data_IF_444366922956
#
_entry.id   IF_444366922956
#
_cell.length_a   1.000
_cell.length_b   1.000
_cell.length_c   1.000
_cell.angle_alpha   90.00
_cell.angle_beta   90.00
_cell.angle_gamma   90.00
#
_symmetry.space_group_name_H-M   'P 1'
#
loop_
_entity.id
_entity.type
_entity.pdbx_description
1 polymer ?
#
# COMPACT_ATOMS: atom_id res chain seq x y z
N UNK A 1 14.75 -1.36 -2.89
CA UNK A 1 16.07 -1.83 -2.86
C UNK A 1 16.60 -3.03 -3.97
N UNK A 2 17.23 -3.30 -4.83
CA UNK A 2 17.76 -4.14 -5.50
C UNK A 2 19.50 -4.54 -5.39
N UNK A 3 19.49 -5.61 -5.35
CA UNK A 3 21.15 -6.19 -4.82
C UNK A 3 21.39 -7.88 -4.92
N UNK A 4 22.19 -8.45 -5.70
CA UNK A 4 22.50 -9.67 -6.07
C UNK A 4 20.97 -10.41 -6.05
N UNK A 5 20.07 -10.07 -7.60
CA UNK A 5 19.23 -10.76 -8.25
C UNK A 5 17.57 -10.40 -7.05
N UNK A 6 17.87 -9.83 -5.99
CA UNK A 6 17.02 -10.02 -4.85
C UNK A 6 16.23 -8.66 -5.11
N UNK A 7 15.29 -8.02 -5.68
CA UNK A 7 14.26 -6.46 -5.59
C UNK A 7 13.22 -7.13 -4.08
N UNK A 8 13.64 -5.73 -3.18
CA UNK A 8 13.14 -5.69 -2.00
C UNK A 8 12.19 -4.50 -2.46
N UNK A 9 10.88 -4.64 -1.79
CA UNK A 9 10.19 -3.57 -1.48
C UNK A 9 9.90 -2.90 -0.37
N UNK A 10 10.40 -2.25 -0.05
CA UNK A 10 11.03 -1.41 1.59
C UNK A 10 9.91 -0.82 2.36
N UNK A 11 9.39 0.13 1.29
CA UNK A 11 8.16 0.59 1.48
C UNK A 11 7.23 1.35 0.33
N UNK A 12 6.23 1.49 0.72
CA UNK A 12 4.98 1.82 -0.19
C UNK A 12 3.98 2.70 0.69
N UNK A 13 3.68 4.28 0.05
CA UNK A 13 2.70 4.90 0.41
C UNK A 13 2.40 5.34 -1.04
N UNK A 14 0.57 6.15 -0.65
CA UNK A 14 0.33 6.45 -1.72
C UNK A 14 -0.88 7.35 -1.47
N UNK A 15 -1.84 7.63 -2.25
CA UNK A 15 -3.27 8.98 -2.04
C UNK A 15 -3.58 7.78 -2.97
N UNK A 16 -4.79 7.28 -2.55
CA UNK A 16 -6.04 6.89 -3.67
C UNK A 16 -6.77 7.98 -4.41
N UNK A 17 -7.04 9.30 -4.13
CA UNK A 17 -7.86 10.34 -4.35
C UNK A 17 -6.49 11.31 -5.19
N UNK A 18 -5.45 10.84 -5.42
CA UNK A 18 -4.52 11.65 -6.61
C UNK A 18 -4.29 11.06 -7.38
N UNK A 19 -4.51 11.60 -9.03
CA UNK A 19 -4.32 11.09 -9.93
C UNK A 19 -4.19 12.21 -11.30
N UNK A 20 -4.17 11.71 -12.76
CA UNK A 20 -4.84 12.91 -13.47
C UNK A 20 -5.76 13.86 -13.70
N UNK A 21 -6.86 13.16 -13.14
CA UNK A 21 -8.23 13.38 -13.21
C UNK A 21 -8.52 14.41 -12.06
N UNK A 22 -7.61 14.76 -10.99
CA UNK A 22 -7.70 16.08 -10.11
C UNK A 22 -7.40 17.19 -10.91
N UNK A 23 -5.82 17.02 -11.79
CA UNK A 23 -5.48 18.19 -12.52
C UNK A 23 -6.60 18.26 -13.81
N UNK A 24 -7.41 17.21 -14.39
CA UNK A 24 -8.39 17.68 -15.34
C UNK A 24 -9.82 18.50 -14.39
N UNK A 25 -9.80 18.49 -13.26
CA UNK A 25 -10.70 18.80 -12.67
C UNK A 25 -10.25 20.01 -12.27
N UNK A 26 -9.05 20.12 -11.38
CA UNK A 26 -8.62 22.18 -11.41
C UNK A 26 -7.98 22.78 -12.94
N UNK A 27 -8.09 22.16 -13.89
CA UNK A 27 -8.57 22.75 -15.33
C UNK A 27 -9.88 23.55 -15.15
N UNK A 28 -10.39 22.82 -15.57
CA UNK A 28 -12.28 22.68 -15.46
C UNK A 28 -12.53 23.32 -14.44
N UNK A 29 -12.29 23.58 -13.38
CA UNK A 29 -12.86 24.62 -11.94
C UNK A 29 -11.82 26.43 -12.52
N UNK A 30 -10.79 26.36 -13.06
CA UNK A 30 -10.27 27.48 -13.77
C UNK A 30 -11.03 28.05 -14.74
N UNK A 31 -11.37 27.23 -15.44
CA UNK A 31 -11.77 27.59 -16.75
C UNK A 31 -13.37 28.37 -16.84
N UNK A 32 -14.15 27.61 -15.69
CA UNK A 32 -15.21 28.23 -15.31
C UNK A 32 -14.87 29.45 -14.37
N UNK A 33 -14.12 29.69 -13.41
CA UNK A 33 -13.54 30.34 -13.19
C UNK A 33 -13.82 31.91 -13.63
N UNK A 34 -12.64 31.75 -15.06
CA UNK A 34 -11.98 32.37 -15.96
C UNK A 34 -13.44 33.32 -16.21
N UNK A 35 -14.59 32.08 -16.38
CA UNK A 35 -15.81 32.52 -17.19
C UNK A 35 -16.88 33.21 -16.60
N UNK A 36 -16.44 33.09 -15.45
CA UNK A 36 -17.46 33.09 -14.15
C UNK A 36 -18.76 32.66 -14.23
N UNK A 37 -18.52 31.42 -13.92
CA UNK A 37 -19.16 29.93 -14.53
C UNK A 37 -19.17 28.93 -12.70
N UNK A 38 -19.64 29.07 -12.45
CA UNK A 38 -19.82 27.94 -10.63
C UNK A 38 -19.97 26.59 -11.70
N UNK A 39 -18.87 25.90 -11.32
CA UNK A 39 -18.60 24.50 -11.74
C UNK A 39 -19.12 23.81 -11.25
N UNK A 40 -19.74 23.33 -9.85
CA UNK A 40 -20.50 22.95 -8.80
C UNK A 40 -21.82 23.05 -9.63
N UNK A 41 -22.56 23.96 -10.02
CA UNK A 41 -23.58 24.42 -10.94
C UNK A 41 -24.12 23.23 -12.26
N UNK A 42 -22.70 23.50 -12.72
CA UNK A 42 -22.61 22.42 -14.21
C UNK A 42 -23.73 21.11 -13.96
N UNK A 43 -24.49 21.16 -14.64
CA UNK A 43 -25.27 19.65 -14.97
C UNK A 43 -24.27 18.74 -15.73
N UNK A 44 -24.73 17.20 -15.24
CA UNK A 44 -23.46 16.05 -15.43
C UNK A 44 -22.94 16.00 -16.75
N UNK A 45 -23.73 16.49 -17.80
CA UNK A 45 -23.13 15.78 -19.01
C UNK A 45 -22.24 16.93 -19.43
N UNK A 46 -22.66 18.40 -19.03
CA UNK A 46 -21.48 19.64 -18.90
C UNK A 46 -20.54 19.29 -18.38
N UNK A 47 -20.08 18.85 -17.03
CA UNK A 47 -19.22 18.35 -16.26
C UNK A 47 -18.17 17.43 -17.20
N UNK A 48 -18.94 16.36 -17.68
CA UNK A 48 -18.01 15.76 -18.52
C UNK A 48 -17.54 15.88 -19.83
N UNK A 49 -18.59 16.90 -20.53
CA UNK A 49 -17.43 17.34 -21.48
C UNK A 49 -16.93 18.39 -21.13
N UNK A 50 -16.96 18.65 -20.04
CA UNK A 50 -15.51 19.86 -19.76
C UNK A 50 -14.05 18.95 -19.33
N UNK A 51 -14.54 18.15 -18.27
CA UNK A 51 -13.18 17.34 -18.12
C UNK A 51 -12.64 16.38 -19.11
N UNK A 52 -13.21 16.52 -20.01
CA UNK A 52 -12.53 15.82 -21.46
C UNK A 52 -11.78 16.62 -22.21
N UNK A 53 -12.31 17.84 -22.28
CA UNK A 53 -11.71 18.88 -22.76
C UNK A 53 -10.24 19.66 -22.19
N UNK A 54 -10.69 18.96 -20.34
CA UNK A 54 -9.21 19.70 -19.56
C UNK A 54 -8.42 18.50 -19.95
N UNK A 55 -8.78 17.26 -20.02
CA UNK A 55 -7.67 16.42 -20.60
C UNK A 55 -7.18 16.34 -21.64
N UNK A 56 -7.88 16.75 -22.39
CA UNK A 56 -6.69 16.88 -23.76
C UNK A 56 -5.70 18.04 -23.78
N UNK A 57 -6.54 18.73 -23.18
CA UNK A 57 -5.36 20.22 -23.06
C UNK A 57 -4.23 19.92 -22.55
N UNK A 58 -4.75 18.99 -21.42
CA UNK A 58 -3.61 18.60 -20.49
C UNK A 58 -2.62 17.77 -20.71
N UNK A 59 -3.18 16.92 -22.16
CA UNK A 59 -1.99 15.78 -22.43
C UNK A 59 -1.68 16.64 -23.38
N UNK A 60 -2.29 17.89 -24.38
CA UNK A 60 -1.27 18.19 -25.73
C UNK A 60 -0.08 18.85 -24.60
N UNK A 61 -0.21 19.71 -23.69
CA UNK A 61 0.50 20.18 -22.51
C UNK A 61 2.13 19.55 -22.04
N UNK A 62 1.82 18.10 -22.82
CA UNK A 62 2.89 17.19 -22.94
C UNK A 62 3.95 17.35 -23.91
N UNK A 63 3.71 17.73 -24.77
CA UNK A 63 4.71 17.98 -25.79
C UNK A 63 4.71 19.74 -26.56
N UNK A 64 3.93 20.36 -26.00
CA UNK A 64 3.88 21.96 -26.07
C UNK A 64 3.62 22.78 -24.72
N UNK A 65 4.31 23.64 -25.20
CA UNK A 65 4.01 24.28 -23.87
C UNK A 65 3.19 25.35 -23.76
N UNK A 66 2.31 25.56 -24.24
CA UNK A 66 1.13 26.07 -24.43
C UNK A 66 0.16 25.33 -24.97
N UNK A 67 -1.19 25.58 -24.81
CA UNK A 67 -2.71 24.90 -25.22
C UNK A 67 -3.58 26.20 -25.58
N UNK A 68 -4.74 25.38 -26.02
CA UNK A 68 -6.56 26.64 -25.55
C UNK A 68 -7.08 25.38 -25.44
N UNK A 69 -7.95 25.58 -24.11
CA UNK A 69 -9.07 24.95 -23.88
C UNK A 69 -10.26 25.68 -24.61
N UNK A 70 -10.95 25.11 -25.47
CA UNK A 70 -11.97 25.43 -26.30
C UNK A 70 -12.93 24.88 -25.97
N UNK A 71 -14.41 25.29 -25.94
CA UNK A 71 -15.36 24.76 -25.69
C UNK A 71 -16.88 25.61 -26.76
N UNK A 72 -16.63 24.81 -27.77
CA UNK A 72 -17.03 25.31 -28.62
C UNK A 72 -18.86 25.54 -28.33
N UNK A 73 -19.54 24.11 -27.74
CA UNK A 73 -20.78 24.83 -27.25
C UNK A 73 -21.37 25.75 -26.54
N UNK A 74 -20.29 26.18 -25.86
CA UNK A 74 -20.27 27.37 -25.06
C UNK A 74 -19.80 28.73 -26.05
N UNK A 75 -19.34 28.69 -26.62
CA UNK A 75 -18.55 29.70 -27.80
C UNK A 75 -17.26 30.37 -26.48
N UNK A 76 -16.41 29.49 -25.49
CA UNK A 76 -15.74 29.69 -24.90
C UNK A 76 -14.18 29.21 -24.39
N UNK A 77 -13.09 29.77 -24.61
CA UNK A 77 -11.83 29.81 -24.78
C UNK A 77 -11.23 30.59 -23.68
N UNK A 78 -10.05 29.42 -23.20
CA UNK A 78 -9.11 29.98 -22.11
C UNK A 78 -7.11 29.02 -22.61
N UNK A 79 -6.79 30.12 -22.60
CA UNK A 79 -5.64 29.92 -22.62
C UNK A 79 -4.62 28.90 -21.56
N UNK A 80 -3.91 28.55 -21.54
CA UNK A 80 -3.54 27.26 -20.27
C UNK A 80 -1.94 27.21 -20.88
N UNK A 81 -0.78 26.94 -19.85
CA UNK A 81 0.14 26.80 -20.06
C UNK A 81 1.00 25.96 -18.98
N UNK A 82 2.24 25.40 -19.34
CA UNK A 82 2.60 24.26 -17.80
C UNK A 82 2.44 25.59 -16.88
N UNK A 83 2.95 27.04 -16.36
CA UNK A 83 3.32 27.53 -15.61
C UNK A 83 1.82 27.92 -15.06
N UNK A 84 0.71 27.99 -15.54
CA UNK A 84 -0.80 28.05 -15.10
C UNK A 84 -1.25 26.73 -14.49
N UNK A 85 -1.01 25.35 -15.38
CA UNK A 85 -1.12 24.12 -15.00
C UNK A 85 -0.50 24.12 -13.08
N UNK A 86 0.87 24.51 -13.48
CA UNK A 86 1.72 23.97 -12.25
C UNK A 86 1.35 24.92 -10.97
N UNK A 87 0.10 26.16 -11.23
CA UNK A 87 -0.27 27.04 -10.03
C UNK A 87 -1.37 26.29 -9.56
N UNK A 88 -2.36 26.03 -10.62
CA UNK A 88 -3.45 24.84 -10.33
C UNK A 88 -3.38 23.43 -9.78
N UNK A 89 -1.83 23.50 -10.25
CA UNK A 89 -1.50 21.85 -9.20
C UNK A 89 -1.21 22.05 -7.58
N UNK A 90 -0.95 23.45 -7.23
CA UNK A 90 -0.48 23.01 -6.12
C UNK A 90 -0.43 22.55 -4.85
N UNK A 91 -2.08 22.64 -4.68
CA UNK A 91 -2.68 21.47 -3.65
C UNK A 91 -2.57 20.01 -3.93
N UNK A 92 -2.39 19.34 -5.03
CA UNK A 92 -2.38 18.02 -5.60
C UNK A 92 -0.62 17.71 -5.79
N UNK A 93 0.15 19.33 -5.85
CA UNK A 93 1.16 18.47 -5.60
C UNK A 93 2.47 18.63 -3.67
N UNK A 94 1.42 19.51 -2.89
CA UNK A 94 1.43 19.20 -1.62
C UNK A 94 1.00 18.10 -1.50
N UNK A 95 0.20 17.86 -1.47
CA UNK A 95 -0.81 15.94 -1.04
C UNK A 95 0.49 14.83 -2.08
N UNK A 96 1.38 15.32 -2.91
CA UNK A 96 2.68 14.23 -3.30
C UNK A 96 3.88 14.14 -2.42
N UNK A 97 4.20 15.58 -2.12
CA UNK A 97 5.24 15.40 -1.16
C UNK A 97 4.87 14.68 0.54
N UNK A 98 4.47 14.94 0.74
CA UNK A 98 3.10 13.95 1.96
C UNK A 98 3.59 12.47 1.80
N UNK A 99 2.76 12.30 0.72
CA UNK A 99 3.39 10.76 0.11
C UNK A 99 4.65 10.06 0.17
N UNK A 100 5.49 11.43 -0.25
CA UNK A 100 6.77 11.11 -0.90
C UNK A 100 7.90 10.88 0.64
N UNK A 101 7.06 11.87 1.57
CA UNK A 101 7.63 11.89 2.93
C UNK A 101 7.55 10.93 3.87
N UNK A 102 6.45 10.20 3.26
CA UNK A 102 5.65 8.84 3.98
C UNK A 102 6.85 7.89 3.96
N UNK A 103 6.49 7.79 2.64
CA UNK A 103 7.87 6.86 1.77
C UNK A 103 9.11 6.73 2.22
N UNK A 104 9.77 7.36 2.52
CA UNK A 104 11.02 7.91 2.81
C UNK A 104 11.02 7.70 4.14
N UNK A 105 10.22 8.08 5.44
CA UNK A 105 10.43 7.95 6.52
C UNK A 105 10.12 6.64 6.86
N UNK A 106 9.38 5.73 6.21
CA UNK A 106 8.68 4.51 6.38
C UNK A 106 9.95 3.48 5.98
N UNK A 107 10.77 3.92 5.07
CA UNK A 107 11.79 3.15 4.27
C UNK A 107 13.05 3.06 5.60
N UNK A 108 12.96 4.40 6.56
CA UNK A 108 13.98 4.92 6.58
C UNK A 108 15.22 5.22 6.65
N UNK A 109 15.17 5.75 5.09
CA UNK A 109 16.00 6.44 4.30
C UNK A 109 15.96 7.96 4.09
N UNK A 110 16.73 8.29 3.80
CA UNK A 110 16.77 9.77 3.14
C UNK A 110 17.02 9.75 1.74
N UNK A 111 16.63 11.48 1.37
CA UNK A 111 16.77 11.36 -0.43
C UNK A 111 18.50 11.27 -0.83
N UNK A 112 19.55 11.37 -0.10
CA UNK A 112 20.35 11.31 -0.81
C UNK A 112 21.17 9.85 -0.92
N UNK A 113 20.16 8.79 -0.10
CA UNK A 113 20.31 7.69 -0.15
C UNK A 113 19.22 6.78 -1.29
N UNK A 114 18.88 7.67 -2.23
CA UNK A 114 18.10 6.76 -3.10
C UNK A 114 18.84 6.96 -4.46
N UNK A 115 19.42 6.36 -4.97
CA UNK A 115 19.83 5.96 -6.54
C UNK A 115 19.51 6.58 -7.65
N UNK A 116 17.88 6.44 -8.06
CA UNK A 116 17.14 6.50 -9.01
C UNK A 116 15.78 7.31 -8.66
N UNK A 117 15.32 8.15 -9.00
CA UNK A 117 13.83 8.22 -9.15
C UNK A 117 13.15 7.91 -10.85
N UNK A 118 12.11 6.72 -10.32
CA UNK A 118 11.55 6.13 -11.59
C UNK A 118 10.03 6.82 -11.65
N UNK A 119 9.63 7.18 -12.56
CA UNK A 119 8.77 7.75 -13.38
C UNK A 119 7.47 6.67 -14.16
N UNK A 120 6.77 6.70 -13.49
CA UNK A 120 5.72 5.48 -14.22
C UNK A 120 4.19 5.93 -14.02
N UNK A 121 3.81 5.60 -15.39
CA UNK A 121 2.04 6.14 -15.78
C UNK A 121 1.64 6.95 -16.49
N UNK A 122 0.61 7.71 -17.18
CA UNK A 122 0.29 8.38 -17.68
C UNK A 122 0.95 10.24 -17.30
N UNK A 123 0.27 10.27 -16.17
CA UNK A 123 0.64 11.18 -15.63
C UNK A 123 2.03 12.05 -15.16
N UNK A 124 2.53 11.12 -14.82
CA UNK A 124 4.44 11.36 -14.86
C UNK A 124 5.07 11.89 -16.22
N UNK A 125 3.97 11.54 -17.56
CA UNK A 125 4.35 12.40 -18.87
C UNK A 125 4.23 14.04 -18.85
N UNK A 126 3.68 14.60 -17.69
CA UNK A 126 3.71 16.56 -17.77
C UNK A 126 4.93 16.71 -17.25
N UNK A 127 5.10 17.72 -18.00
CA UNK A 127 6.12 18.05 -17.36
C UNK A 127 6.16 18.75 -15.87
N UNK A 128 5.21 19.59 -15.89
CA UNK A 128 5.22 20.14 -14.28
C UNK A 128 5.70 19.28 -13.11
N UNK A 129 5.35 17.53 -13.16
CA UNK A 129 5.41 16.60 -12.21
C UNK A 129 6.93 16.89 -12.29
N UNK A 130 7.34 15.84 -13.37
CA UNK A 130 9.02 16.23 -13.70
C UNK A 130 10.11 17.05 -13.00
N UNK A 131 9.45 18.38 -13.18
CA UNK A 131 10.26 19.69 -12.41
C UNK A 131 10.00 19.64 -11.27
N UNK A 132 8.51 19.50 -10.65
CA UNK A 132 8.46 19.84 -9.09
C UNK A 132 8.96 18.52 -8.50
N UNK A 133 9.42 17.37 -8.85
CA UNK A 133 10.08 16.36 -8.26
C UNK A 133 11.67 16.59 -8.17
N UNK A 134 11.94 17.19 -9.35
CA UNK A 134 13.76 17.84 -9.12
C UNK A 134 13.69 18.72 -8.39
N UNK A 135 12.91 19.33 -8.14
CA UNK A 135 13.12 20.79 -7.28
C UNK A 135 12.98 20.65 -5.84
N UNK A 136 11.93 19.59 -5.48
CA UNK A 136 11.61 19.29 -4.33
C UNK A 136 12.69 18.27 -3.89
N UNK A 137 12.78 17.02 -4.39
CA UNK A 137 14.10 16.35 -4.17
C UNK A 137 15.67 16.13 -4.85
N UNK A 138 15.53 17.49 -5.30
CA UNK A 138 17.04 17.88 -6.13
C UNK A 138 17.83 16.68 -6.31
N UNK A 139 16.83 16.18 -7.40
CA UNK A 139 17.41 14.83 -8.24
C UNK A 139 16.73 15.08 -9.42
N UNK A 140 16.86 14.73 -10.67
CA UNK A 140 16.05 14.87 -12.14
C UNK A 140 15.61 13.36 -12.07
N UNK A 141 14.23 13.31 -12.54
CA UNK A 141 13.73 12.12 -12.52
C UNK A 141 13.90 11.47 -13.82
N UNK A 142 13.93 10.37 -13.79
CA UNK A 142 14.23 9.73 -14.72
C UNK A 142 12.92 8.74 -15.37
N UNK A 143 12.27 8.84 -16.56
CA UNK A 143 11.21 7.87 -17.62
C UNK A 143 11.47 7.13 -18.23
N UNK A 144 10.82 5.59 -17.78
CA UNK A 144 10.87 4.77 -18.75
C UNK A 144 10.36 5.37 -20.14
N UNK A 145 10.85 4.26 -21.18
CA UNK A 145 10.61 4.47 -22.42
C UNK A 145 9.34 4.16 -23.40
N UNK A 146 8.32 3.30 -22.16
CA UNK A 146 7.20 3.37 -22.60
C UNK A 146 6.05 3.60 -20.55
N UNK A 147 6.08 4.84 -19.98
CA UNK A 147 5.34 5.06 -19.11
C UNK A 147 4.14 4.00 -18.33
N UNK A 148 3.33 3.88 -19.84
CA UNK A 148 1.93 3.48 -19.75
C UNK A 148 2.38 1.66 -19.97
N UNK A 149 2.91 1.39 -20.36
CA UNK A 149 3.17 0.07 -20.73
C UNK A 149 3.95 -0.74 -19.44
N UNK A 150 4.82 0.08 -18.56
CA UNK A 150 6.00 -0.98 -17.88
C UNK A 150 5.47 -1.64 -17.14
N UNK A 151 4.06 -1.39 -15.96
CA UNK A 151 3.45 -2.07 -15.19
C UNK A 151 3.13 -3.56 -15.82
N UNK A 152 2.79 -3.50 -17.02
CA UNK A 152 2.42 -4.84 -18.07
C UNK A 152 3.53 -5.66 -18.15
N UNK A 153 5.07 -5.09 -18.69
CA UNK A 153 6.27 -5.36 -18.65
C UNK A 153 6.89 -6.31 -17.39
N UNK A 154 6.26 -5.26 -16.54
CA UNK A 154 6.99 -6.27 -15.00
C UNK A 154 5.97 -7.06 -14.60
N UNK A 155 4.59 -7.03 -15.08
CA UNK A 155 3.69 -8.28 -15.08
C UNK A 155 4.17 -9.70 -15.58
N UNK A 156 4.35 -9.69 -16.91
CA UNK A 156 4.78 -10.56 -17.63
C UNK A 156 6.69 -11.09 -17.13
N UNK A 157 7.53 -10.14 -16.85
CA UNK A 157 8.84 -10.79 -16.35
C UNK A 157 8.24 -11.09 -14.75
N UNK A 158 7.32 -11.20 -14.13
CA UNK A 158 7.17 -11.50 -12.55
C UNK A 158 6.06 -13.13 -12.90
N UNK A 159 5.54 -13.17 -13.87
CA UNK A 159 4.92 -14.49 -14.16
C UNK A 159 6.20 -15.37 -14.72
N UNK A 160 7.17 -14.64 -15.49
CA UNK A 160 8.29 -15.76 -16.12
C UNK A 160 9.19 -15.84 -15.03
N UNK A 161 8.87 -15.79 -13.43
CA UNK A 161 9.86 -15.97 -12.25
C UNK A 161 9.04 -16.47 -11.89
N UNK A 162 7.93 -16.59 -11.57
CA UNK A 162 7.13 -17.85 -11.01
C UNK A 162 6.94 -18.99 -12.25
N UNK A 163 7.00 -19.17 -13.08
CA UNK A 163 7.54 -20.30 -14.29
C UNK A 163 9.08 -20.37 -14.45
N UNK A 164 9.64 -20.20 -13.41
CA UNK A 164 11.30 -20.33 -13.11
C UNK A 164 11.39 -21.16 -14.55
N UNK A 165 11.70 -19.99 -15.27
CA UNK A 165 12.44 -19.67 -16.99
C UNK A 165 13.80 -19.18 -16.76
N UNK A 166 14.67 -20.22 -17.47
CA UNK A 166 15.70 -20.04 -17.20
C UNK A 166 16.87 -19.05 -16.85
N UNK A 167 16.43 -17.73 -17.54
CA UNK A 167 16.66 -16.12 -17.62
C UNK A 167 16.50 -15.52 -16.16
N UNK A 168 15.98 -16.02 -15.45
CA UNK A 168 15.32 -15.09 -14.46
C UNK A 168 14.97 -15.72 -13.59
N UNK A 169 15.05 -16.87 -13.52
CA UNK A 169 14.92 -18.09 -11.92
C UNK A 169 15.07 -17.78 -11.02
N UNK A 170 16.37 -16.50 -10.82
CA UNK A 170 17.06 -16.45 -9.88
C UNK A 170 16.79 -15.41 -8.97
N UNK A 171 15.81 -14.62 -9.76
CA UNK A 171 15.40 -13.17 -9.46
C UNK A 171 14.10 -13.40 -8.03
N UNK A 172 14.31 -12.71 -6.87
CA UNK A 172 13.76 -13.19 -5.87
C UNK A 172 13.43 -11.62 -5.94
N UNK A 173 11.78 -11.48 -5.82
CA UNK A 173 11.16 -10.42 -5.55
C UNK A 173 10.12 -11.05 -4.05
N UNK A 174 10.43 -9.59 -3.21
CA UNK A 174 9.81 -9.51 -1.83
C UNK A 174 8.80 -8.56 -1.74
N UNK A 175 7.58 -8.92 -1.41
CA UNK A 175 6.37 -7.80 -1.35
C UNK A 175 6.04 -7.06 0.05
N UNK A 176 5.11 -6.32 0.39
CA UNK A 176 5.15 -5.94 1.64
C UNK A 176 3.66 -5.81 1.74
N UNK A 177 2.91 -5.91 2.65
CA UNK A 177 1.45 -5.31 3.21
C UNK A 177 1.28 -3.76 2.82
N UNK A 178 0.37 -3.27 1.70
CA UNK A 178 0.19 -2.23 1.87
C UNK A 178 -0.30 -0.99 2.61
N UNK A 179 -1.14 -1.56 3.74
CA UNK A 179 -1.95 -0.97 4.16
C UNK A 179 -1.58 -1.99 5.78
N UNK A 180 -2.10 -1.06 6.34
CA UNK A 180 -2.13 -1.88 8.07
C UNK A 180 -3.68 -2.73 8.22
N UNK A 181 -3.62 -4.33 9.02
CA UNK A 181 -4.85 -5.10 9.04
C UNK A 181 -4.94 -5.01 10.17
N UNK A 182 -6.63 -4.83 11.03
CA UNK A 182 -6.49 -4.85 12.39
C UNK A 182 -8.27 -5.45 12.43
N UNK A 183 -8.30 -5.02 14.11
CA UNK A 183 -9.85 -5.25 14.23
C UNK A 183 -9.98 -4.29 14.59
N UNK A 184 -11.42 -3.94 15.31
CA UNK A 184 -12.01 -3.18 15.98
C UNK A 184 -11.58 -3.41 17.64
N UNK A 185 -11.57 -2.52 18.50
CA UNK A 185 -11.26 -2.65 19.57
C UNK A 185 -12.10 -1.48 20.41
N UNK A 186 -12.98 -1.94 21.75
CA UNK A 186 -13.66 -0.59 22.26
C UNK A 186 -13.41 0.75 22.62
N UNK A 187 -13.70 1.61 22.50
CA UNK A 187 -13.77 2.79 22.35
C UNK A 187 -13.92 3.16 23.94
N UNK A 188 -13.51 3.36 25.33
CA UNK A 188 -14.59 3.65 26.36
C UNK A 188 -14.49 5.30 26.37
N UNK A 189 -14.49 5.98 25.90
CA UNK A 189 -14.69 7.28 25.81
C UNK A 189 -15.99 7.53 24.69
N UNK A 190 -16.09 6.64 23.74
CA UNK A 190 -16.94 6.92 22.29
C UNK A 190 -17.33 5.70 21.98
N UNK A 191 -17.94 5.05 22.34
CA UNK A 191 -18.79 3.67 22.03
C UNK A 191 -19.54 3.25 20.83
N UNK A 192 -19.65 4.70 19.63
CA UNK A 192 -20.13 4.70 18.89
C UNK A 192 -18.71 4.30 17.34
N UNK A 193 -17.49 5.20 18.12
CA UNK A 193 -16.19 5.16 17.58
C UNK A 193 -15.85 4.07 17.98
N UNK A 194 -15.51 2.92 17.47
CA UNK A 194 -14.43 1.57 17.97
C UNK A 194 -13.07 2.21 17.60
N UNK A 195 -11.84 1.91 17.80
CA UNK A 195 -10.26 2.36 17.75
C UNK A 195 -9.93 0.72 16.59
N UNK A 196 -9.16 1.31 15.89
CA UNK A 196 -8.54 0.05 15.26
C UNK A 196 -7.63 -0.07 15.79
N UNK A 197 -7.06 -1.47 16.21
CA UNK A 197 -6.00 -2.69 16.78
C UNK A 197 -4.83 -3.06 15.74
N UNK A 198 -3.93 -2.71 15.27
CA UNK A 198 -3.37 -2.88 14.27
C UNK A 198 -3.16 -4.45 14.78
N UNK A 199 -3.11 -5.38 13.81
CA UNK A 199 -2.41 -6.94 13.59
C UNK A 199 -1.21 -7.05 12.80
N UNK A 200 -1.35 -6.86 11.51
CA UNK A 200 -0.92 -6.65 10.45
C UNK A 200 -0.19 -4.98 10.57
N UNK A 201 0.95 -4.28 10.77
CA UNK A 201 1.34 -3.37 10.18
C UNK A 201 2.24 -3.46 8.85
N UNK A 202 1.48 -1.79 7.92
CA UNK A 202 1.97 -1.51 6.69
C UNK A 202 3.31 -1.97 6.46
N UNK A 203 4.20 -1.69 5.71
CA UNK A 203 5.20 -2.78 5.05
C UNK A 203 5.50 -4.11 5.79
N UNK A 204 4.80 -4.37 6.57
CA UNK A 204 5.14 -6.02 7.09
C UNK A 204 5.46 -6.67 5.67
N UNK A 205 6.66 -7.32 5.96
CA UNK A 205 6.93 -8.04 4.65
C UNK A 205 6.10 -9.78 4.15
N UNK A 206 5.80 -9.69 3.47
CA UNK A 206 4.83 -11.14 2.80
C UNK A 206 5.27 -12.09 2.23
N UNK A 207 5.11 -13.55 2.85
CA UNK A 207 3.86 -13.71 3.49
C UNK A 207 4.20 -13.40 4.43
N UNK A 208 3.52 -13.16 5.62
CA UNK A 208 3.23 -13.04 6.85
C UNK A 208 2.33 -13.92 8.00
N UNK A 209 2.30 -14.39 9.35
CA UNK A 209 1.27 -14.42 9.79
C UNK A 209 1.61 -13.74 11.52
N UNK A 210 0.64 -13.05 11.91
CA UNK A 210 0.89 -12.48 13.29
C UNK A 210 -0.34 -12.62 14.03
N UNK A 211 -0.40 -12.54 15.44
CA UNK A 211 -1.13 -12.98 16.04
C UNK A 211 -1.48 -12.02 17.42
N UNK A 212 -2.38 -11.65 17.70
CA UNK A 212 -2.47 -11.02 19.17
C UNK A 212 -3.75 -11.31 20.01
N UNK A 213 -3.90 -10.84 21.39
CA UNK A 213 -4.64 -11.66 22.33
C UNK A 213 -5.67 -10.44 22.95
N UNK A 214 -6.67 -10.80 22.82
CA UNK A 214 -7.78 -10.09 23.69
C UNK A 214 -8.97 -10.44 23.98
N UNK A 215 -10.03 -9.25 25.26
CA UNK A 215 -10.68 -9.84 26.04
C UNK A 215 -12.19 -9.29 25.74
N UNK A 216 -13.00 -10.19 26.48
CA UNK A 216 -14.24 -9.74 26.27
C UNK A 216 -14.30 -8.10 27.15
N UNK A 217 -15.19 -7.28 26.62
CA UNK A 217 -14.93 -6.00 26.73
C UNK A 217 -15.91 -5.79 28.22
N UNK A 218 -17.07 -6.25 28.06
CA UNK A 218 -17.98 -6.16 29.55
C UNK A 218 -18.48 -7.29 30.11
N UNK A 219 -18.80 -7.06 30.85
CA UNK A 219 -19.38 -8.47 31.67
C UNK A 219 -20.57 -9.33 31.19
N UNK A 220 -20.22 -10.37 31.42
CA UNK A 220 -21.41 -11.15 31.24
C UNK A 220 -21.82 -11.37 29.30
N UNK A 221 -20.49 -10.99 28.89
CA UNK A 221 -20.61 -10.62 27.29
C UNK A 221 -20.78 -12.06 26.77
N UNK A 222 -21.87 -12.46 25.82
CA UNK A 222 -21.97 -13.69 25.37
C UNK A 222 -21.82 -14.06 23.97
N UNK A 223 -21.41 -12.68 23.13
CA UNK A 223 -20.67 -12.75 21.74
C UNK A 223 -19.89 -11.59 21.31
N UNK A 224 -19.12 -12.26 20.47
CA UNK A 224 -17.68 -11.12 20.22
C UNK A 224 -18.23 -10.92 18.89
N UNK A 225 -17.83 -9.88 18.14
CA UNK A 225 -17.74 -9.35 16.98
C UNK A 225 -16.33 -8.89 16.43
N UNK A 226 -16.12 -9.69 15.74
CA UNK A 226 -14.24 -9.02 15.63
C UNK A 226 -14.68 -8.83 14.22
N UNK A 227 -14.47 -6.93 13.97
CA UNK A 227 -14.67 -6.30 12.47
C UNK A 227 -13.14 -6.32 12.19
N UNK A 228 -12.80 -6.48 10.63
CA UNK A 228 -11.82 -6.76 9.78
C UNK A 228 -12.06 -5.37 9.24
N UNK A 229 -10.38 -5.10 9.66
CA UNK A 229 -10.33 -3.24 9.04
C UNK A 229 -9.20 -3.28 8.31
N UNK A 230 -8.96 -2.57 7.39
CA UNK A 230 -7.62 -2.56 6.37
C UNK A 230 -7.70 -1.00 6.33
N UNK A 231 -6.66 0.28 6.39
CA UNK A 231 -6.16 1.67 6.62
C UNK A 231 -5.44 1.89 7.76
N UNK A 232 -4.88 3.15 7.97
CA UNK A 232 -4.42 3.66 8.44
C UNK A 232 -5.01 4.59 9.35
N UNK A 233 -5.95 4.98 9.92
CA UNK A 233 -7.05 5.69 10.33
C UNK A 233 -7.23 5.42 12.19
N UNK A 234 -6.73 6.34 12.77
CA UNK A 234 -7.16 5.79 14.38
C UNK A 234 -8.32 5.10 14.40
N UNK A 235 -9.68 5.72 13.94
CA UNK A 235 -11.18 5.07 14.01
C UNK A 235 -11.67 3.96 13.04
N UNK A 236 -12.11 3.19 13.47
CA UNK A 236 -12.51 2.10 12.49
C UNK A 236 -13.22 2.41 11.32
N UNK A 237 -14.09 3.57 11.68
CA UNK A 237 -15.13 4.70 10.68
C UNK A 237 -14.52 5.02 9.56
N UNK A 238 -13.60 5.25 9.86
CA UNK A 238 -12.38 5.96 8.99
C UNK A 238 -11.33 4.85 8.25
N UNK A 239 -11.70 3.66 8.26
CA UNK A 239 -10.67 2.53 7.83
C UNK A 239 -11.68 2.02 6.74
N UNK A 240 -11.18 1.11 6.22
CA UNK A 240 -12.20 -0.12 5.24
C UNK A 240 -12.62 -1.14 5.65
N UNK A 241 -13.82 -1.35 5.68
CA UNK A 241 -14.17 -2.12 6.40
C UNK A 241 -14.43 -3.54 5.15
N UNK A 242 -13.52 -4.96 5.76
CA UNK A 242 -13.34 -6.01 4.69
C UNK A 242 -14.55 -6.77 4.98
N UNK A 243 -14.72 -7.18 6.36
CA UNK A 243 -15.74 -8.22 6.78
C UNK A 243 -15.47 -8.11 8.72
N UNK A 244 -16.54 -9.40 9.11
CA UNK A 244 -16.38 -9.41 10.38
C UNK A 244 -16.64 -10.68 10.55
N UNK A 245 -16.14 -11.19 11.81
CA UNK A 245 -16.18 -12.46 12.70
C UNK A 245 -17.22 -12.85 13.26
N UNK A 246 -18.31 -13.46 13.85
CA UNK A 246 -19.07 -13.41 14.96
C UNK A 246 -18.51 -15.13 15.72
N UNK A 247 -18.47 -14.48 17.27
CA UNK A 247 -18.58 -15.75 17.96
C UNK A 247 -18.99 -15.87 19.53
N UNK A 248 -19.75 -16.90 19.30
CA UNK A 248 -20.29 -16.64 21.03
C UNK A 248 -18.88 -17.37 22.33
N UNK A 249 -19.30 -16.56 23.03
CA UNK A 249 -18.07 -16.70 24.03
C UNK A 249 -18.70 -16.86 25.39
N UNK A 250 -17.68 -17.70 25.80
CA UNK A 250 -18.78 -17.93 27.42
C UNK A 250 -18.65 -16.58 28.65
N UNK A 251 -19.82 -16.40 29.01
CA UNK A 251 -20.65 -15.03 29.86
C UNK A 251 -19.44 -15.03 31.02
N UNK A 252 -18.78 -14.05 30.70
CA UNK A 252 -17.55 -13.98 32.21
C UNK A 252 -17.80 -12.46 32.57
N UNK A 253 -16.80 -11.93 33.68
CA UNK A 253 -16.48 -10.69 34.36
C UNK A 253 -15.67 -10.24 32.93
N UNK A 254 -15.34 -8.92 32.73
CA UNK A 254 -14.69 -7.87 31.81
C UNK A 254 -12.97 -8.38 31.98
N UNK A 255 -12.65 -8.70 30.88
CA UNK A 255 -10.76 -8.89 30.71
C UNK A 255 -10.72 -10.47 31.32
N UNK A 256 -11.56 -11.45 31.20
CA UNK A 256 -11.42 -12.69 31.74
C UNK A 256 -11.36 -13.69 30.46
N UNK A 257 -12.09 -13.74 29.13
CA UNK A 257 -11.99 -14.02 28.28
C UNK A 257 -10.43 -14.11 27.75
N UNK A 258 -10.11 -15.16 26.97
CA UNK A 258 -8.42 -15.19 26.56
C UNK A 258 -8.95 -15.50 25.02
N UNK A 259 -8.97 -14.41 23.86
CA UNK A 259 -9.70 -14.50 22.68
C UNK A 259 -8.19 -13.81 22.02
N UNK A 260 -7.82 -15.45 21.04
CA UNK A 260 -6.55 -14.61 20.20
C UNK A 260 -7.06 -14.84 18.86
N UNK A 261 -6.06 -13.74 17.93
CA UNK A 261 -6.35 -13.28 16.78
C UNK A 261 -5.14 -13.27 15.96
N UNK A 262 -5.59 -14.49 15.01
CA UNK A 262 -4.69 -14.49 13.98
C UNK A 262 -4.34 -13.84 12.52
N UNK A 263 -4.12 -13.39 12.08
CA UNK A 263 -4.10 -12.79 10.74
C UNK A 263 -2.92 -13.33 10.40
N UNK A 264 -3.15 -14.38 8.86
CA UNK A 264 -2.24 -14.63 7.90
C UNK A 264 -2.51 -14.18 6.54
N UNK A 265 -1.64 -13.57 6.23
CA UNK A 265 -1.64 -12.70 4.83
C UNK A 265 -0.70 -13.13 3.59
N UNK A 266 -0.84 -13.35 2.89
CA UNK A 266 -0.56 -13.64 1.45
C UNK A 266 0.59 -12.57 0.68
N UNK A 267 1.33 -13.06 -0.57
CA UNK A 267 1.70 -12.48 -1.43
C UNK A 267 0.54 -12.42 -2.59
N UNK A 268 -0.75 -12.67 -2.49
CA UNK A 268 -1.70 -12.73 -3.87
C UNK A 268 -2.72 -12.15 -3.06
N UNK A 269 -2.95 -11.13 -2.25
CA UNK A 269 -4.04 -10.40 -1.01
C UNK A 269 -4.62 -11.30 -0.99
N UNK A 270 -4.20 -12.50 -0.24
CA UNK A 270 -5.08 -13.39 0.61
C UNK A 270 -5.48 -13.59 1.92
N UNK A 271 -6.57 -12.72 2.77
CA UNK A 271 -6.27 -12.52 4.05
C UNK A 271 -7.25 -13.62 4.45
N UNK A 272 -6.49 -14.40 5.66
CA UNK A 272 -6.98 -15.33 6.36
C UNK A 272 -7.13 -15.17 7.74
N UNK A 273 -8.22 -14.39 8.63
CA UNK A 273 -8.44 -14.16 9.71
C UNK A 273 -9.05 -15.61 10.74
N UNK A 274 -8.59 -15.72 11.58
CA UNK A 274 -8.78 -16.68 12.58
C UNK A 274 -8.71 -16.22 13.98
N UNK A 275 -10.28 -16.46 14.83
CA UNK A 275 -10.51 -16.38 16.21
C UNK A 275 -10.71 -16.97 16.67
N UNK A 276 -9.66 -17.59 18.30
CA UNK A 276 -9.74 -18.71 18.94
C UNK A 276 -9.78 -17.90 20.07
N UNK A 277 -10.79 -19.12 20.60
CA UNK A 277 -11.56 -18.79 22.29
C UNK A 277 -10.65 -19.84 22.96
N UNK A 278 -9.48 -19.43 24.11
CA UNK A 278 -8.81 -19.96 24.30
C UNK A 278 -9.17 -20.03 25.97
N UNK A 279 -10.30 -19.28 26.62
CA UNK A 279 -10.49 -19.30 27.73
C UNK A 279 -10.67 -20.32 28.33
N UNK A 280 -10.71 -21.52 28.01
CA UNK A 280 -10.97 -22.54 29.08
C UNK A 280 -9.73 -23.91 27.99
N UNK A 281 -8.80 -24.23 28.52
CA UNK A 281 -7.87 -25.04 28.18
C UNK A 281 -7.83 -26.27 27.78
N UNK A 282 -7.98 -27.01 26.66
CA UNK A 282 -8.25 -27.86 25.91
C UNK A 282 -10.13 -27.78 25.24
N UNK A 283 -10.40 -26.93 25.75
CA UNK A 283 -12.20 -26.47 24.67
C UNK A 283 -11.75 -25.58 24.28
N UNK A 284 -10.45 -25.18 23.40
CA UNK A 284 -10.58 -24.30 22.66
C UNK A 284 -11.66 -24.47 21.13
N UNK A 285 -12.21 -23.04 21.27
CA UNK A 285 -13.19 -22.87 20.01
C UNK A 285 -12.42 -21.95 19.01
N UNK A 286 -12.79 -22.26 17.12
CA UNK A 286 -12.09 -21.65 16.47
C UNK A 286 -13.19 -21.48 15.62
N UNK A 287 -13.42 -19.87 15.13
CA UNK A 287 -13.92 -19.55 13.67
C UNK A 287 -12.96 -18.95 12.83
N UNK A 288 -13.09 -19.39 11.93
CA UNK A 288 -11.78 -18.62 10.75
C UNK A 288 -12.68 -17.55 9.29
N UNK A 289 -12.63 -17.04 8.89
CA UNK A 289 -12.79 -16.33 7.56
C UNK A 289 -11.61 -15.95 6.57
N UNK A 290 -11.86 -16.61 5.65
CA UNK A 290 -10.97 -16.06 4.32
C UNK A 290 -11.65 -14.86 3.41
N UNK A 291 -10.86 -14.02 3.08
CA UNK A 291 -10.68 -12.65 2.55
C UNK A 291 -10.09 -12.42 1.59
N UNK A 292 -10.66 -12.78 -0.19
CA UNK A 292 -9.98 -12.43 -0.95
C UNK A 292 -10.45 -11.28 -1.54
N UNK A 293 -9.57 -10.61 -2.03
CA UNK A 293 -9.73 -9.74 -3.12
C UNK A 293 -10.75 -9.62 -4.13
N UNK A 294 -12.27 -9.03 -4.53
CA UNK A 294 -13.00 -9.71 -5.15
C UNK A 294 -12.77 -9.75 -7.14
N UNK A 295 -11.25 -9.36 -6.95
CA UNK A 295 -11.33 -9.36 -8.12
C UNK A 295 -9.82 -10.14 -9.11
N UNK A 296 -9.93 -11.37 -7.59
CA UNK A 296 -8.88 -13.19 -7.84
C UNK A 296 -10.47 -13.89 -7.50
N UNK A 297 -10.24 -14.21 -8.76
CA UNK A 297 -11.33 -14.88 -9.20
C UNK A 297 -10.74 -16.47 -9.34
N UNK A 298 -10.57 -16.86 -7.99
CA UNK A 298 -9.87 -18.12 -7.70
C UNK A 298 -10.95 -18.95 -6.97
N UNK A 299 -11.07 -20.49 -7.79
CA UNK A 299 -11.67 -21.36 -7.44
C UNK A 299 -11.32 -21.34 -5.28
N UNK A 300 -13.10 -21.88 -5.01
CA UNK A 300 -12.66 -22.19 -3.47
C UNK A 300 -11.36 -23.53 -3.03
N UNK A 301 -11.54 -24.64 -3.86
CA UNK A 301 -10.03 -25.71 -4.14
C UNK A 301 -8.70 -25.19 -4.22
N UNK A 302 -8.55 -23.97 -5.12
CA UNK A 302 -7.11 -22.95 -5.43
C UNK A 302 -7.17 -22.04 -3.73
N UNK A 303 -7.98 -21.48 -3.43
CA UNK A 303 -7.96 -20.85 -1.78
C UNK A 303 -7.73 -21.49 -1.12
N UNK A 304 -8.20 -23.28 -0.74
CA UNK A 304 -7.83 -23.97 0.03
C UNK A 304 -6.61 -24.29 -0.13
N UNK A 305 -5.85 -24.53 -1.64
CA UNK A 305 -4.63 -25.27 -1.42
C UNK A 305 -3.32 -24.28 -1.02
N UNK A 306 -3.76 -22.68 -1.52
CA UNK A 306 -3.17 -21.98 -0.97
C UNK A 306 -2.90 -21.59 0.85
N UNK A 307 -4.18 -21.70 1.37
CA UNK A 307 -4.27 -21.68 2.54
C UNK A 307 -3.97 -23.01 3.03
N UNK A 308 -3.34 -23.76 2.69
CA UNK A 308 -2.89 -24.77 2.70
C UNK A 308 -0.90 -24.62 3.41
N UNK A 309 -0.69 -24.11 2.16
CA UNK A 309 0.91 -23.64 2.10
C UNK A 309 0.79 -22.50 3.05
N UNK A 310 0.14 -21.69 3.54
CA UNK A 310 0.07 -20.49 4.16
C UNK A 310 -0.06 -21.11 5.95
N UNK A 311 -0.54 -22.26 5.96
CA UNK A 311 -0.05 -23.19 7.44
C UNK A 311 1.38 -23.01 7.78
N UNK A 312 2.29 -23.29 6.75
CA UNK A 312 3.34 -23.57 7.46
C UNK A 312 4.34 -21.97 7.83
N UNK A 313 3.72 -21.17 7.28
CA UNK A 313 4.05 -19.74 7.88
C UNK A 313 3.40 -19.31 9.24
N UNK A 314 2.13 -19.63 9.64
CA UNK A 314 1.99 -19.81 11.17
C UNK A 314 2.51 -20.73 12.17
N UNK A 315 3.85 -21.42 11.46
CA UNK A 315 4.63 -22.27 12.80
C UNK A 315 5.62 -21.84 12.50
N UNK A 316 6.12 -20.90 11.88
CA UNK A 316 7.35 -20.13 11.59
C UNK A 316 7.27 -18.70 12.16
N UNK A 317 7.86 -18.49 13.16
CA UNK A 317 8.14 -16.71 13.75
C UNK A 317 8.20 -16.14 11.89
N UNK A 318 7.39 -14.88 12.25
CA UNK A 318 7.56 -13.73 11.42
C UNK A 318 9.43 -13.58 10.72
N UNK A 319 10.41 -13.82 10.93
CA UNK A 319 11.83 -13.97 10.91
C UNK A 319 12.04 -14.69 9.73
N UNK A 320 11.58 -15.89 8.81
CA UNK A 320 12.51 -16.81 8.72
C UNK A 320 12.51 -16.20 6.76
N UNK A 321 11.91 -15.27 5.85
CA UNK A 321 12.31 -14.81 5.43
C UNK A 321 13.26 -13.62 5.48
N UNK A 322 12.89 -12.76 6.14
CA UNK A 322 13.77 -11.21 6.83
C UNK A 322 14.94 -12.12 7.37
N UNK A 323 14.68 -12.80 7.98
CA UNK A 323 16.26 -13.63 8.40
C UNK A 323 16.84 -14.39 7.10
N UNK A 324 16.74 -14.75 6.43
CA UNK A 324 17.42 -15.15 5.00
C UNK A 324 18.03 -14.19 4.60
N UNK A 325 17.23 -12.58 4.17
CA UNK A 325 17.61 -11.94 3.59
C UNK A 325 18.69 -10.52 4.43
N UNK A 326 18.78 -10.90 5.59
CA UNK A 326 19.65 -10.23 6.26
C UNK A 326 20.74 -11.25 6.67
N UNK A 327 20.32 -12.23 6.45
CA UNK A 327 21.50 -13.28 6.31
C UNK A 327 22.22 -12.97 4.99
N UNK A 328 22.01 -13.08 4.00
CA UNK A 328 22.55 -12.97 2.26
C UNK A 328 23.16 -11.33 2.34
N UNK A 329 22.36 -10.26 3.30
CA UNK A 329 23.24 -8.80 3.12
C UNK A 329 24.58 -9.45 3.90
N UNK A 330 24.45 -10.02 5.04
CA UNK A 330 25.78 -10.19 5.92
C UNK A 330 26.81 -10.93 5.27
N UNK A 331 26.08 -12.09 4.48
CA UNK A 331 27.49 -12.72 3.60
C UNK A 331 28.14 -11.63 2.69
N UNK A 332 27.16 -10.79 1.89
CA UNK A 332 27.59 -9.99 1.15
C UNK A 332 28.75 -8.96 1.85
N UNK A 333 28.49 -8.50 2.90
CA UNK A 333 29.13 -6.99 3.48
C UNK A 333 30.29 -8.05 4.26
N UNK A 334 30.21 -9.42 4.60
CA UNK A 334 31.25 -9.93 4.96
C UNK A 334 32.24 -10.40 3.25
N UNK A 335 31.70 -10.85 1.94
CA UNK A 335 33.01 -10.36 1.48
C UNK A 335 33.78 -9.22 1.13
N UNK A 336 32.81 -7.99 1.59
CA UNK A 336 33.29 -6.62 1.02
C UNK A 336 34.39 -6.06 2.03
N UNK A 337 34.17 -6.99 3.15
CA UNK A 337 35.17 -5.94 4.40
C UNK A 337 36.23 -6.92 4.74
N UNK A 338 36.86 -5.85 5.52
CA UNK A 338 38.36 -6.58 5.77
C UNK A 338 38.38 -6.16 7.21
N UNK A 339 39.20 -6.80 8.02
CA UNK A 339 39.86 -6.62 9.09
C UNK A 339 38.19 -6.69 10.40
N UNK A 340 38.58 -5.94 11.45
CA UNK A 340 37.57 -5.70 12.49
C UNK A 340 36.04 -5.22 12.35
N UNK A 341 35.68 -4.73 10.75
CA UNK A 341 34.41 -4.60 10.23
C UNK A 341 33.85 -5.92 9.99
N UNK A 342 34.98 -6.70 9.10
CA UNK A 342 34.75 -8.21 8.96
C UNK A 342 34.31 -8.88 10.37
N UNK A 343 35.12 -8.72 11.02
CA UNK A 343 34.52 -9.66 12.61
C UNK A 343 33.41 -9.12 13.05
N UNK A 344 33.11 -7.70 12.96
CA UNK A 344 31.80 -7.60 13.21
C UNK A 344 30.43 -7.72 12.88
N UNK A 345 30.21 -7.88 11.47
CA UNK A 345 29.57 -8.74 10.39
C UNK A 345 29.03 -9.94 11.11
N UNK A 346 30.63 -10.73 11.35
CA UNK A 346 30.60 -12.07 11.74
C UNK A 346 29.54 -12.34 13.35
N UNK A 347 29.98 -11.33 13.72
CA UNK A 347 28.99 -11.27 15.14
C UNK A 347 27.96 -11.18 15.08
N UNK A 348 27.14 -10.08 13.95
CA UNK A 348 26.07 -9.79 14.19
C UNK A 348 25.22 -10.99 13.43
N UNK A 349 26.08 -11.68 12.39
CA UNK A 349 25.40 -12.98 11.76
C UNK A 349 25.00 -14.11 12.55
N UNK A 350 26.01 -14.07 13.42
CA UNK A 350 26.12 -14.94 14.33
C UNK A 350 24.67 -14.97 15.41
N UNK A 351 24.75 -13.62 16.07
CA UNK A 351 23.53 -13.09 17.09
C UNK A 351 22.19 -13.54 16.26
N UNK A 352 22.02 -13.28 15.06
CA UNK A 352 20.95 -13.40 14.06
C UNK A 352 20.39 -14.98 14.30
N UNK A 353 21.47 -15.66 13.83
CA UNK A 353 21.50 -17.16 13.65
C UNK A 353 20.88 -18.06 15.09
N UNK A 354 21.48 -16.88 16.21
CA UNK A 354 20.77 -17.65 17.52
C UNK A 354 19.89 -17.23 18.20
N UNK A 355 18.81 -16.37 17.49
CA UNK A 355 17.65 -15.54 18.07
C UNK A 355 16.61 -16.21 16.93
N UNK A 356 16.77 -16.88 16.02
CA UNK A 356 16.26 -17.97 15.48
C UNK A 356 15.88 -19.22 15.50
#
# INVERSE_FOLDING_TARGET
DYFDNVIEIVAVSGDNRLGGDDFDEAIARSFCAHHRMDYDSLGQQRKSALLRLSEKCKQELTQKDETELVWEAEGKRMPLNNLLLAGLGQSLFDRMSQVIETALRDSVRSIEEIDEIILVGGSSKMPVISLYLQTQLKRKPSMVASPDEVVAMGVGIYAGVKERKQDIRDLVLTDICPFTLGINVVNYADDDNPIMSAVIERNSVLPCSKTDWYTNACDNQKQIVVGIYQGEAFYCNDNLRLGAIEMDIQPLKKGQNHLKVCFTYDINGILEVEVTDCTNPGEERKKRKVLASENLRLSEEEIERRLKELRMYKLMPCGGIRTKMVMARGERLYSETLGARRQQVVIMMQKIQQAV
#
